data_IF_364013346021
#
_entry.id   IF_364013346021
#
_cell.length_a   1.000
_cell.length_b   1.000
_cell.length_c   1.000
_cell.angle_alpha   90.00
_cell.angle_beta   90.00
_cell.angle_gamma   90.00
#
_symmetry.space_group_name_H-M   'P 1'
#
loop_
_entity.id
_entity.type
_entity.pdbx_description
1 polymer ?
#
# COMPACT_ATOMS: atom_id res chain seq x y z
N UNK A 1 8.48 -11.67 5.06
CA UNK A 1 8.50 -11.13 4.02
C UNK A 1 10.03 -10.59 2.94
N UNK A 2 10.64 -11.23 2.02
CA UNK A 2 11.97 -11.19 1.68
C UNK A 2 12.41 -9.33 1.59
N UNK A 3 11.75 -8.38 1.38
CA UNK A 3 11.74 -7.21 1.28
C UNK A 3 12.29 -6.49 3.20
N UNK A 4 11.10 -6.91 3.63
CA UNK A 4 11.48 -6.72 5.16
C UNK A 4 13.04 -6.61 6.12
N UNK A 5 13.20 -8.50 5.46
CA UNK A 5 14.63 -9.03 5.67
C UNK A 5 15.56 -7.96 4.99
N UNK A 6 15.53 -7.75 3.96
CA UNK A 6 16.89 -6.51 3.29
C UNK A 6 16.54 -5.86 3.64
N UNK A 7 15.57 -4.89 3.95
CA UNK A 7 15.45 -3.34 4.55
C UNK A 7 16.13 -3.60 6.22
N UNK A 8 16.05 -4.24 6.80
CA UNK A 8 17.02 -4.71 8.02
C UNK A 8 17.74 -4.58 7.79
N UNK A 9 18.56 -5.88 7.00
CA UNK A 9 20.05 -5.80 6.64
C UNK A 9 20.76 -4.45 6.45
N UNK A 10 19.96 -3.83 5.11
CA UNK A 10 20.50 -2.54 4.87
C UNK A 10 20.48 -1.59 5.61
N UNK A 11 20.03 -1.81 7.18
CA UNK A 11 19.64 -0.47 8.02
C UNK A 11 18.72 0.89 7.24
N UNK A 12 17.78 0.12 6.50
CA UNK A 12 17.29 1.51 5.97
C UNK A 12 16.20 2.48 6.88
N UNK A 13 16.47 3.40 6.38
CA UNK A 13 16.15 5.04 7.66
C UNK A 13 14.80 4.86 7.44
N UNK A 14 14.16 4.63 8.83
CA UNK A 14 12.54 4.98 8.79
C UNK A 14 12.13 6.39 9.53
N UNK A 15 11.52 7.21 9.20
CA UNK A 15 10.84 8.37 9.45
C UNK A 15 10.53 8.21 11.32
N UNK A 16 10.47 7.37 11.87
CA UNK A 16 10.18 6.69 13.26
C UNK A 16 11.56 6.63 13.81
N UNK A 17 11.99 7.58 14.70
CA UNK A 17 13.07 7.62 15.61
C UNK A 17 13.43 6.04 16.13
N UNK A 18 14.33 5.73 15.50
CA UNK A 18 14.98 4.03 16.44
C UNK A 18 14.74 3.19 15.81
N UNK A 19 13.67 2.97 14.47
CA UNK A 19 12.78 2.35 13.86
C UNK A 19 13.45 2.09 12.60
N UNK A 20 13.62 0.86 11.97
CA UNK A 20 14.08 0.47 10.43
C UNK A 20 12.71 -0.18 9.61
N UNK A 21 13.08 1.18 8.51
CA UNK A 21 11.96 0.88 7.21
C UNK A 21 11.57 -0.94 7.17
N UNK A 22 10.27 -0.87 6.71
CA UNK A 22 9.95 -2.16 6.91
C UNK A 22 9.31 -2.43 5.83
N UNK A 23 8.83 -3.69 5.07
CA UNK A 23 7.44 -3.27 3.88
C UNK A 23 6.00 -3.91 4.28
N UNK A 24 6.03 -3.17 5.76
CA UNK A 24 4.48 -3.41 6.16
C UNK A 24 5.00 -1.63 6.43
N UNK A 25 5.59 -1.11 6.63
CA UNK A 25 5.63 0.33 6.93
C UNK A 25 5.33 0.95 5.71
N UNK A 26 6.14 0.84 4.62
CA UNK A 26 5.79 1.21 3.12
C UNK A 26 3.81 0.89 2.71
N UNK A 27 3.64 -0.42 3.25
CA UNK A 27 1.79 -0.24 2.80
C UNK A 27 0.92 0.93 3.77
N UNK A 28 1.71 0.89 5.27
CA UNK A 28 0.61 1.83 6.13
C UNK A 28 0.76 3.06 5.16
N UNK A 29 2.17 3.67 4.78
CA UNK A 29 2.47 4.65 4.24
C UNK A 29 1.17 5.52 3.35
N UNK A 30 1.44 4.03 2.27
CA UNK A 30 0.47 4.54 1.12
C UNK A 30 -1.19 4.33 1.38
N UNK A 31 -1.91 3.56 2.34
CA UNK A 31 -2.94 3.50 3.08
C UNK A 31 -3.36 4.76 3.97
N UNK A 32 -2.31 5.49 4.15
CA UNK A 32 -2.54 6.88 4.80
C UNK A 32 -2.67 7.72 3.94
N UNK A 33 -2.09 7.88 3.07
CA UNK A 33 -1.67 8.65 1.65
C UNK A 33 -3.41 8.85 1.24
N UNK A 34 -3.44 7.42 1.25
CA UNK A 34 -4.69 6.96 0.43
C UNK A 34 -5.91 7.75 1.20
N UNK A 35 -5.98 7.57 2.17
CA UNK A 35 -7.09 8.13 3.30
C UNK A 35 -6.77 9.97 3.34
N UNK A 36 -6.05 10.27 3.08
CA UNK A 36 -5.82 11.56 3.03
C UNK A 36 -6.13 12.14 2.02
N UNK A 37 -6.04 11.90 0.59
CA UNK A 37 -6.36 12.22 -0.50
C UNK A 37 -7.79 11.70 -0.95
N UNK A 38 -8.61 11.36 0.16
CA UNK A 38 -9.78 10.94 -0.25
C UNK A 38 -10.35 9.46 -1.03
N UNK A 39 -9.45 8.50 -1.11
CA UNK A 39 -9.89 7.77 -2.05
C UNK A 39 -10.04 6.49 -1.08
N UNK A 40 -11.00 5.74 -1.84
CA UNK A 40 -12.10 4.62 -1.38
C UNK A 40 -11.32 3.80 -0.69
N UNK A 41 -11.37 3.10 0.86
CA UNK A 41 -10.54 2.10 1.55
C UNK A 41 -10.63 0.63 0.37
N UNK A 42 -12.04 0.66 0.29
CA UNK A 42 -11.81 -1.11 -0.68
C UNK A 42 -10.64 -0.78 -1.99
N UNK A 43 -11.06 0.19 -2.58
CA UNK A 43 -9.82 0.38 -3.28
C UNK A 43 -7.87 0.27 -3.19
N UNK A 44 -8.00 1.12 -1.97
CA UNK A 44 -6.74 0.79 -1.43
C UNK A 44 -6.27 0.16 -1.02
N UNK A 45 -7.28 -0.98 -0.38
CA UNK A 45 -6.61 -2.17 0.36
C UNK A 45 -7.09 -3.21 -0.86
N UNK A 46 -7.94 -3.22 -1.91
CA UNK A 46 -7.67 -4.31 -3.19
C UNK A 46 -5.98 -4.00 -4.28
N UNK A 47 -5.46 -2.27 -3.95
CA UNK A 47 -4.03 -2.01 -4.42
C UNK A 47 -3.02 -2.61 -3.77
N UNK A 48 -3.40 -2.87 -2.63
CA UNK A 48 -2.70 -3.81 -1.66
C UNK A 48 -2.12 -5.17 -1.66
N UNK A 49 -3.08 -5.69 -2.42
CA UNK A 49 -3.13 -7.27 -2.64
C UNK A 49 -3.45 -8.15 -1.48
N UNK A 50 -4.46 -7.40 -0.76
CA UNK A 50 -4.67 -7.83 0.58
C UNK A 50 -5.69 -8.93 0.51
N UNK A 51 -6.27 -10.26 1.21
CA UNK A 51 -7.50 -11.06 1.23
C UNK A 51 -7.98 -10.55 2.19
N UNK A 52 -8.90 -10.16 1.68
CA UNK A 52 -10.52 -10.60 2.06
C UNK A 52 -10.73 -11.01 2.86
N UNK A 53 -10.86 -10.92 4.56
CA UNK A 53 -10.72 -12.10 5.27
C UNK A 53 -12.15 -12.30 5.53
N UNK A 54 -13.33 -11.87 5.11
CA UNK A 54 -14.76 -12.60 5.02
C UNK A 54 -15.01 -13.35 3.80
N UNK A 55 -15.04 -14.54 4.27
CA UNK A 55 -15.49 -15.37 3.20
C UNK A 55 -16.47 -15.46 1.84
N UNK A 56 -17.93 -15.14 2.56
CA UNK A 56 -19.17 -14.49 1.93
C UNK A 56 -18.58 -13.11 0.80
N UNK A 57 -17.86 -12.29 1.63
CA UNK A 57 -17.80 -11.02 0.76
C UNK A 57 -16.71 -11.18 -0.45
N UNK A 58 -15.72 -11.94 0.19
CA UNK A 58 -14.62 -12.88 -1.09
C UNK A 58 -15.10 -13.17 -2.20
N UNK A 59 -16.26 -14.27 -1.91
CA UNK A 59 -17.10 -14.50 -2.99
C UNK A 59 -17.87 -13.92 -4.10
N UNK A 60 -18.41 -12.78 -3.79
CA UNK A 60 -18.95 -11.51 -3.86
C UNK A 60 -18.21 -10.84 -5.17
N UNK A 61 -16.94 -10.51 -4.64
CA UNK A 61 -16.20 -10.24 -5.16
C UNK A 61 -15.71 -10.94 -6.47
N UNK A 62 -16.27 -11.08 -7.72
CA UNK A 62 -15.87 -12.06 -8.72
C UNK A 62 -14.75 -11.14 -10.04
N UNK A 63 -15.02 -9.92 -9.65
CA UNK A 63 -14.06 -8.56 -10.44
C UNK A 63 -12.97 -8.14 -9.73
N UNK A 64 -12.00 -8.10 -10.33
CA UNK A 64 -10.87 -7.16 -10.05
C UNK A 64 -10.91 -5.68 -10.48
N UNK A 65 -11.25 -4.41 -9.46
CA UNK A 65 -11.31 -2.98 -10.45
C UNK A 65 -9.92 -2.51 -10.53
N UNK A 66 -8.98 -3.59 -12.36
CA UNK A 66 -7.77 -3.02 -12.30
C UNK A 66 -7.84 -1.70 -12.65
N UNK A 67 -8.62 -1.26 -13.80
CA UNK A 67 -9.40 0.07 -14.37
C UNK A 67 -9.47 0.65 -13.19
N UNK A 68 -9.86 0.85 -12.00
CA UNK A 68 -10.23 1.84 -11.42
C UNK A 68 -8.68 1.82 -10.18
N UNK A 69 -7.84 0.84 -10.61
CA UNK A 69 -6.69 0.92 -9.57
C UNK A 69 -5.35 1.74 -10.00
N UNK A 70 -5.51 1.62 -11.76
CA UNK A 70 -4.46 2.23 -12.49
C UNK A 70 -4.58 4.15 -11.80
N UNK A 71 -5.40 4.82 -12.33
CA UNK A 71 -5.45 6.27 -12.28
C UNK A 71 -5.14 6.11 -10.33
N UNK A 72 -5.55 5.65 -9.51
CA UNK A 72 -4.84 5.49 -8.22
C UNK A 72 -3.15 4.93 -8.34
N UNK A 73 -3.15 4.33 -8.59
CA UNK A 73 -1.77 3.76 -7.83
C UNK A 73 -0.80 4.93 -9.74
N UNK A 74 -1.27 5.48 -10.44
CA UNK A 74 -0.30 6.47 -11.19
C UNK A 74 -0.27 7.87 -10.48
N UNK A 75 -1.45 8.33 -9.52
CA UNK A 75 -1.03 9.04 -8.92
C UNK A 75 -0.10 9.27 -7.34
N UNK A 76 -0.31 7.92 -6.67
CA UNK A 76 0.68 7.67 -5.75
C UNK A 76 2.23 7.79 -6.72
N UNK A 77 2.70 6.88 -7.72
CA UNK A 77 3.85 7.09 -8.47
C UNK A 77 4.24 8.21 -8.48
N UNK A 78 3.14 9.45 -9.14
CA UNK A 78 3.15 11.07 -9.52
C UNK A 78 3.44 11.65 -8.27
N UNK A 79 2.70 11.77 -6.85
CA UNK A 79 3.34 11.73 -5.42
C UNK A 79 4.61 11.54 -5.53
N UNK A 80 4.94 10.65 -5.19
CA UNK A 80 6.22 10.02 -4.77
C UNK A 80 7.59 10.45 -5.74
N UNK A 81 7.18 10.28 -6.77
CA UNK A 81 8.11 11.17 -8.29
C UNK A 81 8.58 12.84 -7.58
N UNK A 82 7.42 13.25 -7.09
CA UNK A 82 7.49 14.68 -6.44
C UNK A 82 8.42 15.12 -5.22
N UNK A 83 8.51 14.16 -4.95
CA UNK A 83 9.31 14.00 -3.25
C UNK A 83 10.84 14.26 -3.75
N UNK A 84 11.37 13.99 -4.82
CA UNK A 84 12.43 13.60 -5.26
C UNK A 84 13.13 14.60 -5.96
#
# INVERSE_FOLDING_TARGET
MVLTSFLLRAGAHSDIPGRTATAHGFRSSFRDWCSEQGYDRDLAERSLAHTVKNKVEAAYHRTDPLEKRRPLMQAWADYLASLM
#
